data_IF_074511437230
#
_entry.id   IF_074511437230
#
_cell.length_a   1.000
_cell.length_b   1.000
_cell.length_c   1.000
_cell.angle_alpha   90.00
_cell.angle_beta   90.00
_cell.angle_gamma   90.00
#
_symmetry.space_group_name_H-M   'P 1'
#
loop_
_entity.id
_entity.type
_entity.pdbx_description
1 polymer ?
#
# COMPACT_ATOMS: atom_id res chain seq x y z
N UNK A 1 5.34 -21.07 -5.81
CA UNK A 1 5.93 -22.58 -6.07
C UNK A 1 6.19 -22.66 -7.05
N UNK A 2 7.49 -22.85 -7.81
CA UNK A 2 7.48 -23.65 -9.38
C UNK A 2 7.82 -24.77 -9.08
N UNK A 3 7.29 -26.01 -9.05
CA UNK A 3 7.70 -27.57 -8.83
C UNK A 3 8.75 -27.97 -9.84
N UNK A 4 8.57 -27.41 -11.04
CA UNK A 4 9.97 -27.56 -11.90
C UNK A 4 11.08 -27.49 -11.76
N UNK A 5 11.57 -27.15 -11.19
CA UNK A 5 12.81 -26.42 -10.23
C UNK A 5 13.41 -27.24 -9.27
N UNK A 6 14.19 -28.17 -9.32
CA UNK A 6 14.61 -29.14 -8.16
C UNK A 6 14.94 -28.15 -6.79
N UNK A 7 14.69 -27.86 -5.25
CA UNK A 7 14.70 -26.70 -4.48
C UNK A 7 16.26 -27.15 -4.15
N UNK A 8 17.17 -28.07 -4.20
CA UNK A 8 18.67 -28.13 -4.30
C UNK A 8 19.50 -27.26 -5.43
N UNK A 9 18.71 -26.80 -6.75
CA UNK A 9 19.30 -26.46 -7.96
C UNK A 9 19.34 -24.76 -7.35
N UNK A 10 17.96 -24.36 -6.97
CA UNK A 10 17.62 -22.83 -7.03
C UNK A 10 16.34 -23.11 -5.71
N UNK A 11 16.22 -22.83 -4.49
CA UNK A 11 15.60 -23.03 -3.40
C UNK A 11 14.72 -21.48 -3.61
N UNK A 12 14.74 -20.28 -4.20
CA UNK A 12 14.29 -19.21 -4.32
C UNK A 12 13.53 -19.67 -5.15
N UNK A 13 13.71 -19.63 -6.79
CA UNK A 13 12.88 -19.84 -7.57
C UNK A 13 11.67 -21.07 -7.55
N UNK A 14 12.46 -22.34 -7.21
CA UNK A 14 11.90 -23.37 -6.41
C UNK A 14 10.27 -22.82 -5.66
N UNK A 15 10.03 -22.16 -4.51
CA UNK A 15 9.50 -21.42 -3.70
C UNK A 15 8.53 -20.27 -4.27
N UNK A 16 9.60 -19.33 -4.83
CA UNK A 16 8.67 -18.02 -5.44
C UNK A 16 8.56 -17.96 -7.27
N UNK A 17 9.15 -19.07 -7.84
CA UNK A 17 8.92 -18.95 -9.36
C UNK A 17 7.86 -18.58 -9.96
N UNK A 18 6.50 -19.49 -9.52
CA UNK A 18 5.55 -18.68 -9.81
C UNK A 18 4.96 -17.50 -9.64
N UNK A 19 4.62 -17.08 -8.40
CA UNK A 19 4.40 -15.70 -7.85
C UNK A 19 5.34 -14.43 -8.64
N UNK A 20 6.87 -15.02 -9.03
CA UNK A 20 7.57 -14.21 -9.67
C UNK A 20 7.31 -13.60 -11.17
N UNK A 21 6.66 -14.98 -11.42
CA UNK A 21 6.42 -14.58 -12.96
C UNK A 21 5.27 -14.24 -13.22
N UNK A 22 3.76 -14.03 -11.99
CA UNK A 22 2.67 -13.68 -11.86
C UNK A 22 2.50 -11.96 -11.59
N UNK A 23 3.57 -11.26 -10.66
CA UNK A 23 3.87 -10.42 -9.92
C UNK A 23 4.90 -9.67 -10.65
N UNK A 24 5.07 -8.86 -11.76
CA UNK A 24 5.67 -7.78 -11.87
C UNK A 24 5.93 -7.13 -11.24
N UNK A 25 6.55 -6.11 -11.53
CA UNK A 25 6.90 -4.70 -10.38
C UNK A 25 6.70 -3.59 -10.77
N UNK A 26 5.27 -2.91 -10.54
CA UNK A 26 3.98 -2.07 -10.55
C UNK A 26 5.14 -0.97 -11.16
N UNK A 27 4.88 -0.55 -12.63
CA UNK A 27 5.78 1.18 -12.30
C UNK A 27 5.92 1.66 -11.87
N UNK A 28 4.58 2.33 -10.93
CA UNK A 28 5.18 2.89 -9.52
C UNK A 28 5.93 2.88 -8.70
N UNK A 29 6.58 1.50 -8.39
CA UNK A 29 7.75 1.07 -7.63
C UNK A 29 8.84 0.67 -7.65
N UNK A 30 9.40 0.87 -7.25
CA UNK A 30 10.86 -0.11 -7.75
C UNK A 30 11.35 -1.60 -7.41
N UNK A 31 10.52 -2.19 -6.50
CA UNK A 31 10.54 -3.24 -6.23
C UNK A 31 9.26 -4.05 -5.93
N UNK A 32 8.85 -4.90 -5.77
CA UNK A 32 7.26 -5.77 -5.48
C UNK A 32 7.97 -7.15 -4.66
N UNK A 33 7.30 -7.85 -3.93
CA UNK A 33 7.26 -8.74 -3.36
C UNK A 33 6.15 -9.09 -1.99
N UNK A 34 6.14 -9.79 -1.57
CA UNK A 34 5.29 -10.09 -0.16
C UNK A 34 5.20 -8.76 0.76
N UNK A 35 6.33 -8.38 1.30
CA UNK A 35 6.48 -7.38 2.38
C UNK A 35 6.06 -6.06 1.80
N UNK A 36 5.91 -6.04 0.25
CA UNK A 36 5.13 -4.50 -0.24
C UNK A 36 4.14 -4.83 -0.29
N UNK A 37 3.28 -5.93 -0.81
CA UNK A 37 2.17 -6.38 -0.55
C UNK A 37 1.51 -5.82 0.64
N UNK A 38 2.01 -6.64 1.78
CA UNK A 38 1.33 -6.29 2.75
C UNK A 38 1.60 -4.66 3.77
N UNK A 39 2.24 -4.13 2.98
CA UNK A 39 2.69 -3.06 3.10
C UNK A 39 1.58 -2.01 2.83
N UNK A 40 1.36 -2.47 1.50
CA UNK A 40 0.08 -1.83 0.51
C UNK A 40 -1.17 -1.71 1.09
N UNK A 41 -1.38 -2.83 1.16
CA UNK A 41 -2.90 -3.38 2.05
C UNK A 41 -2.69 -2.83 3.15
N UNK A 42 -1.78 -2.48 4.22
CA UNK A 42 -2.13 -1.63 5.55
C UNK A 42 -2.15 -0.34 5.07
N UNK A 43 -1.71 0.51 4.20
CA UNK A 43 -1.38 2.04 3.09
C UNK A 43 -3.16 2.08 3.08
N UNK A 44 -3.79 1.10 2.43
CA UNK A 44 -5.13 1.16 2.15
C UNK A 44 -6.04 0.85 2.86
N UNK A 45 -5.59 0.38 4.46
CA UNK A 45 -6.63 0.12 5.46
C UNK A 45 -6.78 1.33 6.12
N UNK A 46 -5.20 1.87 6.64
CA UNK A 46 -5.01 3.10 6.80
C UNK A 46 -5.53 5.01 6.24
N UNK A 47 -5.44 4.34 4.51
CA UNK A 47 -6.18 5.90 4.17
C UNK A 47 -7.85 5.59 4.36
N UNK A 48 -8.36 4.66 4.19
CA UNK A 48 -10.14 4.17 4.85
C UNK A 48 -9.84 4.93 5.88
N UNK A 49 -9.53 4.37 6.92
CA UNK A 49 -9.59 5.16 8.23
C UNK A 49 -9.07 6.56 8.34
N UNK A 50 -8.96 7.42 7.18
CA UNK A 50 -8.30 8.50 7.24
C UNK A 50 -9.35 9.19 6.63
N UNK A 51 -9.75 8.70 5.51
CA UNK A 51 -10.75 9.14 4.96
C UNK A 51 -11.76 9.25 5.69
N UNK A 52 -12.58 8.39 6.55
CA UNK A 52 -13.58 8.25 7.30
C UNK A 52 -13.78 9.59 8.63
N UNK A 53 -12.09 9.24 9.04
CA UNK A 53 -11.99 11.12 10.10
C UNK A 53 -12.12 12.04 9.31
N UNK A 54 -12.04 12.24 8.18
CA UNK A 54 -12.33 13.73 7.20
C UNK A 54 -13.50 13.95 7.25
N UNK A 55 -13.98 12.79 6.61
CA UNK A 55 -15.56 12.91 6.71
C UNK A 55 -16.39 13.23 7.95
N UNK A 56 -15.80 12.71 9.22
CA UNK A 56 -16.57 12.92 10.29
C UNK A 56 -16.46 14.16 11.14
N UNK A 57 -16.60 15.29 11.06
CA UNK A 57 -15.64 16.26 11.76
C UNK A 57 -16.65 16.62 13.18
N UNK A 58 -17.63 15.80 13.67
CA UNK A 58 -18.33 15.35 14.82
C UNK A 58 -17.41 14.53 15.75
N UNK A 59 -16.92 13.76 15.77
CA UNK A 59 -16.26 13.26 16.42
C UNK A 59 -15.22 14.09 17.93
N UNK A 60 -14.26 13.31 18.61
CA UNK A 60 -13.77 13.69 19.67
C UNK A 60 -12.33 14.58 18.69
N UNK A 61 -11.79 15.31 19.72
CA UNK A 61 -11.06 16.44 19.24
C UNK A 61 -9.69 15.64 18.21
N UNK A 62 -9.01 15.00 18.97
CA UNK A 62 -8.04 14.24 18.43
C UNK A 62 -8.43 13.24 16.65
N UNK A 63 -9.28 13.24 16.77
CA UNK A 63 -9.85 12.37 14.98
C UNK A 63 -10.06 13.55 14.71
N UNK A 64 -10.75 14.66 14.72
CA UNK A 64 -10.74 15.80 13.95
C UNK A 64 -9.61 16.56 13.81
N UNK A 65 -8.24 16.25 14.29
CA UNK A 65 -7.08 16.84 14.12
C UNK A 65 -6.65 15.63 13.00
N UNK A 66 -6.47 14.64 13.21
CA UNK A 66 -6.50 13.61 12.29
C UNK A 66 -7.20 14.12 10.89
N UNK A 67 -8.48 13.82 10.86
CA UNK A 67 -9.02 14.15 9.59
C UNK A 67 -8.62 15.53 9.01
N UNK A 68 -8.70 16.47 9.69
CA UNK A 68 -8.22 18.01 9.08
C UNK A 68 -6.74 18.14 8.40
N UNK A 69 -5.74 17.21 9.39
CA UNK A 69 -4.26 17.39 8.63
C UNK A 69 -4.41 16.34 7.39
N UNK A 70 -4.61 15.46 7.35
CA UNK A 70 -4.93 14.85 6.53
C UNK A 70 -5.76 15.01 4.86
N UNK A 71 -7.09 15.78 5.13
CA UNK A 71 -7.78 16.36 4.22
C UNK A 71 -6.99 17.64 3.48
N UNK A 72 -5.81 18.24 4.30
CA UNK A 72 -4.95 19.34 3.77
C UNK A 72 -3.92 19.02 3.17
N UNK A 73 -3.55 17.50 3.25
CA UNK A 73 -2.36 17.46 2.57
C UNK A 73 -3.05 16.59 1.06
N UNK A 74 -4.49 16.10 0.87
CA UNK A 74 -4.98 15.23 -0.12
C UNK A 74 -5.68 16.29 -1.52
N UNK A 75 -5.51 17.61 -0.74
CA UNK A 75 -6.58 18.33 -1.67
C UNK A 75 -5.68 19.32 -2.61
N UNK A 76 -5.12 18.19 -3.79
CA UNK A 76 -4.52 18.84 -4.74
C UNK A 76 -4.91 20.40 -5.58
N UNK A 77 -6.24 20.53 -5.50
CA UNK A 77 -6.34 21.34 -6.42
C UNK A 77 -6.31 22.51 -5.47
N UNK A 78 -6.55 22.89 -4.21
CA UNK A 78 -6.71 23.97 -3.58
C UNK A 78 -4.91 24.05 -3.22
N UNK A 79 -4.01 23.37 -3.20
CA UNK A 79 -2.37 23.14 -3.18
C UNK A 79 -2.10 23.69 -4.34
N UNK A 80 -2.89 23.61 -5.97
CA UNK A 80 -2.17 23.88 -7.03
C UNK A 80 -2.40 25.25 -7.69
N UNK A 81 -3.64 25.41 -6.83
CA UNK A 81 -4.11 26.53 -7.38
C UNK A 81 -3.63 28.20 -6.78
N UNK A 82 -2.09 27.87 -5.86
CA UNK A 82 -1.53 29.16 -4.99
C UNK A 82 -0.27 29.47 -6.21
#
# INVERSE_FOLDING_TARGET
>A
MDLSVRPGDNFYVYANGNWLKNNPVPASKTRWGSFDELREESSKRLQTLLDDAAKNTGRDRKTQIIGDFYAAGMDSTAIEAK
#
